data_IF_334704167658
#
_entry.id   IF_334704167658
#
_cell.length_a   1.000
_cell.length_b   1.000
_cell.length_c   1.000
_cell.angle_alpha   90.00
_cell.angle_beta   90.00
_cell.angle_gamma   90.00
#
_symmetry.space_group_name_H-M   'P 1'
#
loop_
_entity.id
_entity.type
_entity.pdbx_description
1 polymer ?
#
# COMPACT_ATOMS: atom_id res chain seq x y z
N UNK A 1 32.51 -29.44 6.73
CA UNK A 1 33.81 -29.59 6.77
C UNK A 1 34.31 -30.74 7.54
N UNK A 2 35.51 -31.38 7.24
CA UNK A 2 35.77 -32.71 8.37
C UNK A 2 37.07 -32.17 9.01
N UNK A 3 37.37 -32.85 10.34
CA UNK A 3 38.14 -33.42 10.75
C UNK A 3 38.59 -34.51 10.73
N UNK A 4 40.06 -35.10 10.86
CA UNK A 4 40.72 -36.27 10.65
C UNK A 4 41.70 -36.21 11.78
N UNK A 5 41.45 -37.36 12.90
CA UNK A 5 42.52 -37.24 13.83
C UNK A 5 42.72 -38.58 13.93
N UNK A 6 44.30 -38.90 13.78
CA UNK A 6 45.00 -40.37 13.73
C UNK A 6 45.43 -40.29 15.22
N UNK A 7 45.87 -41.80 15.36
CA UNK A 7 46.55 -42.59 16.16
C UNK A 7 47.40 -43.54 16.08
N UNK A 8 48.46 -43.72 17.00
CA UNK A 8 49.35 -45.31 16.59
C UNK A 8 49.83 -45.45 18.25
N UNK A 9 49.87 -46.48 18.46
CA UNK A 9 50.39 -46.97 19.64
C UNK A 9 51.62 -47.89 19.69
N UNK A 10 52.19 -47.92 20.54
CA UNK A 10 53.95 -48.49 20.58
C UNK A 10 54.09 -49.17 21.83
N UNK A 11 54.00 -50.23 21.35
CA UNK A 11 54.34 -51.26 22.96
C UNK A 11 55.64 -51.54 23.54
N UNK A 12 55.57 -52.16 24.63
CA UNK A 12 57.24 -51.86 25.38
C UNK A 12 58.13 -52.46 24.68
N UNK A 13 58.35 -52.75 23.36
CA UNK A 13 59.06 -53.64 22.61
C UNK A 13 59.61 -52.54 21.75
N UNK A 14 58.97 -51.89 21.13
CA UNK A 14 58.93 -50.11 20.38
C UNK A 14 58.82 -50.99 18.84
N UNK A 15 57.55 -51.79 19.25
CA UNK A 15 56.55 -52.53 17.99
C UNK A 15 55.33 -51.02 17.75
N UNK A 16 55.32 -50.27 16.54
CA UNK A 16 54.31 -49.33 16.20
C UNK A 16 52.74 -49.94 15.51
N UNK A 17 51.77 -50.10 15.85
CA UNK A 17 50.81 -50.25 15.16
C UNK A 17 50.58 -49.21 14.12
N UNK A 18 49.37 -49.98 13.49
CA UNK A 18 49.22 -48.99 12.07
C UNK A 18 48.42 -48.17 12.58
N UNK A 19 47.69 -46.98 11.88
CA UNK A 19 47.47 -46.04 11.86
C UNK A 19 46.03 -45.88 12.26
N UNK A 20 45.22 -45.67 13.39
CA UNK A 20 43.92 -45.40 13.47
C UNK A 20 43.30 -44.24 12.56
N UNK A 21 41.96 -43.93 12.37
CA UNK A 21 41.64 -42.96 11.34
C UNK A 21 40.69 -42.86 11.75
N UNK A 22 40.29 -41.67 12.77
CA UNK A 22 38.76 -40.97 12.39
C UNK A 22 38.79 -39.77 11.67
N UNK A 23 37.43 -40.18 11.12
CA UNK A 23 36.76 -38.43 10.40
C UNK A 23 35.71 -38.23 10.67
N UNK A 24 36.01 -36.92 11.17
CA UNK A 24 34.40 -36.04 11.54
C UNK A 24 34.01 -35.14 10.87
N UNK A 25 32.78 -35.36 10.16
CA UNK A 25 32.07 -34.35 9.01
C UNK A 25 31.04 -33.81 10.12
N UNK A 26 31.47 -32.26 9.60
CA UNK A 26 30.65 -31.27 9.98
C UNK A 26 29.67 -30.90 8.97
N UNK A 27 28.21 -30.91 8.54
CA UNK A 27 27.44 -30.43 8.09
C UNK A 27 26.18 -29.94 8.62
N UNK A 28 26.01 -28.58 7.67
CA UNK A 28 24.94 -27.45 7.52
C UNK A 28 24.04 -28.15 6.68
N UNK A 29 22.57 -28.26 7.35
CA UNK A 29 21.35 -29.09 6.47
C UNK A 29 20.50 -28.01 7.19
N UNK A 30 20.46 -27.29 7.46
CA UNK A 30 18.91 -26.30 8.60
C UNK A 30 19.21 -24.96 7.52
N UNK A 31 17.91 -24.95 7.08
CA UNK A 31 17.65 -23.61 6.56
C UNK A 31 17.39 -22.03 7.44
N UNK A 32 18.06 -20.99 6.93
CA UNK A 32 17.67 -19.76 8.01
C UNK A 32 16.24 -19.83 7.79
N UNK A 33 16.20 -18.91 9.26
CA UNK A 33 14.63 -18.44 9.81
C UNK A 33 14.42 -16.79 10.34
N UNK A 34 13.27 -16.42 9.53
CA UNK A 34 13.32 -15.25 9.51
C UNK A 34 12.92 -14.83 10.95
N UNK A 35 13.96 -13.89 11.33
CA UNK A 35 13.90 -13.13 12.72
C UNK A 35 12.91 -11.74 12.92
N UNK A 36 12.58 -11.37 11.57
CA UNK A 36 11.62 -10.50 11.69
C UNK A 36 10.37 -11.25 11.49
N UNK A 37 8.96 -11.16 12.52
CA UNK A 37 8.32 -11.49 12.70
C UNK A 37 6.91 -11.72 11.61
N UNK A 38 6.15 -12.20 10.93
CA UNK A 38 5.08 -12.50 10.03
C UNK A 38 4.32 -11.46 10.22
N UNK A 39 4.18 -10.12 9.30
CA UNK A 39 3.02 -9.72 8.88
C UNK A 39 3.86 -7.85 10.15
N UNK A 40 4.76 -8.14 10.22
CA UNK A 40 5.90 -7.30 10.92
C UNK A 40 6.16 -5.64 9.98
N UNK A 41 6.40 -5.76 8.81
CA UNK A 41 6.03 -5.28 7.61
C UNK A 41 4.66 -4.69 6.93
N UNK A 42 3.86 -5.49 6.99
CA UNK A 42 2.62 -4.94 6.15
C UNK A 42 2.53 -3.90 6.71
N UNK A 43 1.85 -3.26 5.93
CA UNK A 43 1.23 -1.42 5.70
C UNK A 43 0.03 -1.60 5.44
N UNK A 44 -0.82 -0.36 5.78
CA UNK A 44 -2.08 0.51 4.69
C UNK A 44 -1.49 1.99 4.53
N UNK A 45 -1.76 2.13 3.76
CA UNK A 45 -0.83 3.89 2.99
C UNK A 45 -2.18 4.50 1.99
N UNK A 46 -2.30 6.04 2.35
CA UNK A 46 -3.51 6.52 1.56
C UNK A 46 -2.65 6.56 0.37
N UNK A 47 -3.47 6.31 -0.65
CA UNK A 47 -3.12 6.33 -1.90
C UNK A 47 -2.33 7.76 -2.91
N UNK A 48 -2.33 8.89 -2.03
CA UNK A 48 -1.52 9.86 -2.25
C UNK A 48 -0.37 9.82 -1.87
N UNK A 49 -0.22 9.14 -0.74
CA UNK A 49 0.95 9.22 -0.09
C UNK A 49 2.04 8.29 -0.67
N UNK A 50 2.74 8.53 -2.03
CA UNK A 50 3.25 7.83 -3.12
C UNK A 50 5.08 8.03 -2.36
N UNK A 51 5.71 8.85 -1.27
CA UNK A 51 6.63 8.52 -0.37
C UNK A 51 6.02 7.79 0.66
N UNK A 52 5.37 7.32 1.74
CA UNK A 52 4.91 6.44 2.52
C UNK A 52 4.94 4.99 1.73
N UNK A 53 4.78 4.71 0.39
CA UNK A 53 4.47 3.59 -0.62
C UNK A 53 5.91 3.37 -0.65
N UNK A 54 6.59 4.22 -1.09
CA UNK A 54 7.91 3.71 -1.39
C UNK A 54 9.15 3.94 -0.31
N UNK A 55 8.32 3.74 0.61
CA UNK A 55 9.38 3.68 2.14
C UNK A 55 9.22 2.42 2.28
N UNK A 56 7.50 2.09 2.49
CA UNK A 56 7.07 0.41 2.81
C UNK A 56 7.95 -0.62 1.72
N UNK A 57 8.22 0.00 0.67
CA UNK A 57 8.26 -0.96 -0.70
C UNK A 57 10.10 -1.31 -0.10
N UNK A 58 10.53 -0.45 0.48
CA UNK A 58 12.09 -0.15 0.38
C UNK A 58 12.53 -1.33 1.75
N UNK A 59 11.34 -1.61 2.72
CA UNK A 59 11.62 -2.49 4.19
C UNK A 59 12.38 -4.11 3.60
N UNK A 60 13.19 -4.27 4.02
CA UNK A 60 13.57 -5.71 3.97
C UNK A 60 13.94 -6.42 5.03
N UNK A 61 13.48 -7.93 5.46
CA UNK A 61 13.24 -8.62 6.66
C UNK A 61 14.42 -9.26 6.70
N UNK A 62 14.97 -9.31 8.42
CA UNK A 62 16.01 -10.09 8.86
C UNK A 62 16.07 -11.35 9.19
N UNK A 63 17.19 -12.01 8.73
CA UNK A 63 17.10 -13.52 8.89
C UNK A 63 18.23 -14.05 9.33
N UNK A 64 18.48 -14.92 10.51
CA UNK A 64 19.30 -15.93 11.01
C UNK A 64 19.48 -17.48 10.76
N UNK A 65 20.72 -17.64 11.26
CA UNK A 65 21.08 -18.96 10.96
C UNK A 65 21.88 -19.60 11.91
N UNK A 66 21.92 -20.88 12.19
CA UNK A 66 22.59 -21.89 13.49
C UNK A 66 24.12 -21.88 13.52
N UNK A 67 24.03 -21.91 12.06
CA UNK A 67 25.37 -22.11 12.02
C UNK A 67 26.47 -20.60 11.07
N UNK A 68 25.59 -19.95 10.77
CA UNK A 68 26.36 -18.82 9.58
C UNK A 68 26.00 -17.50 10.53
N UNK A 69 24.90 -17.50 11.30
CA UNK A 69 24.66 -16.05 11.97
C UNK A 69 23.34 -15.42 11.32
N UNK A 70 23.84 -14.06 11.37
CA UNK A 70 22.78 -13.06 10.60
C UNK A 70 23.24 -13.30 8.97
N UNK A 71 21.96 -13.75 8.18
CA UNK A 71 22.20 -14.34 6.91
C UNK A 71 21.61 -13.24 5.74
N UNK A 72 22.32 -12.32 4.84
CA UNK A 72 22.12 -11.37 4.30
C UNK A 72 21.63 -12.03 2.77
N UNK A 73 21.83 -12.54 2.77
CA UNK A 73 21.76 -13.23 0.79
C UNK A 73 19.91 -13.33 0.59
N UNK A 74 19.99 -12.02 0.95
CA UNK A 74 18.15 -12.14 0.65
C UNK A 74 17.95 -11.83 -0.74
N UNK A 75 16.85 -12.47 -1.11
CA UNK A 75 16.16 -12.46 -2.46
C UNK A 75 14.69 -11.90 -2.38
N UNK A 76 14.17 -10.75 -2.99
CA UNK A 76 13.42 -10.21 -3.31
C UNK A 76 12.79 -10.13 -4.49
N UNK A 77 11.36 -10.33 -4.39
CA UNK A 77 10.77 -10.75 -5.70
C UNK A 77 9.28 -9.84 -5.38
N UNK A 78 9.40 -8.52 -5.86
CA UNK A 78 8.84 -7.04 -5.60
C UNK A 78 7.00 -7.90 -6.27
N UNK A 79 6.46 -7.23 -5.85
CA UNK A 79 4.84 -8.01 -6.28
C UNK A 79 4.25 -6.18 -7.02
N UNK A 80 3.82 -6.69 -8.29
CA UNK A 80 2.96 -5.62 -8.66
C UNK A 80 1.45 -4.75 -7.98
N UNK A 81 1.43 -3.78 -8.59
CA UNK A 81 0.41 -3.24 -7.63
C UNK A 81 -1.16 -4.22 -8.32
N UNK A 82 -1.77 -4.60 -7.76
CA UNK A 82 -3.00 -5.23 -7.90
C UNK A 82 -4.48 -4.19 -7.47
N UNK A 83 -5.15 -4.04 -8.06
CA UNK A 83 -5.83 -2.71 -7.98
C UNK A 83 -7.36 -3.90 -7.35
N UNK A 84 -7.97 -2.61 -6.42
CA UNK A 84 -9.66 -2.85 -6.08
C UNK A 84 -10.11 -3.35 -7.45
N UNK A 85 -11.47 -4.01 -7.14
CA UNK A 85 -12.55 -4.20 -7.92
C UNK A 85 -13.60 -2.83 -8.49
N UNK A 86 -13.59 -2.52 -7.23
CA UNK A 86 -14.45 -0.98 -7.17
C UNK A 86 -14.16 0.12 -6.96
N UNK A 87 -12.70 0.10 -6.51
CA UNK A 87 -11.93 1.38 -6.28
C UNK A 87 -10.42 1.25 -6.94
N UNK A 88 -9.85 1.84 -8.34
CA UNK A 88 -8.95 0.99 -9.29
C UNK A 88 -7.55 1.14 -7.95
N UNK A 89 -7.99 2.63 -7.39
CA UNK A 89 -6.76 3.52 -6.73
C UNK A 89 -6.72 2.89 -5.10
N UNK A 90 -7.46 1.80 -4.85
CA UNK A 90 -7.07 1.14 -3.69
C UNK A 90 -6.68 -0.45 -4.39
N UNK A 91 -5.93 -0.89 -3.38
CA UNK A 91 -5.29 -2.23 -3.46
C UNK A 91 -3.97 -3.15 -2.81
N UNK A 92 -3.23 -3.89 -3.56
CA UNK A 92 -2.29 -4.38 -2.77
C UNK A 92 -0.94 -4.47 -3.89
N UNK A 93 -0.14 -4.32 -2.79
CA UNK A 93 1.51 -4.76 -3.59
C UNK A 93 1.74 -6.08 -2.26
N UNK A 94 2.11 -7.47 -2.82
CA UNK A 94 2.44 -8.39 -2.22
C UNK A 94 3.86 -8.67 -2.65
N UNK A 95 4.98 -8.53 -1.31
CA UNK A 95 6.48 -8.28 -1.51
C UNK A 95 6.70 -9.97 -0.96
N UNK A 96 7.73 -10.43 -1.68
CA UNK A 96 8.22 -11.80 -1.03
C UNK A 96 9.78 -11.79 -1.17
N UNK A 97 9.89 -12.59 0.07
CA UNK A 97 11.56 -13.20 -0.29
C UNK A 97 11.85 -14.04 0.47
N UNK A 98 12.86 -14.90 0.28
CA UNK A 98 13.67 -15.93 0.32
C UNK A 98 15.12 -15.10 0.88
N UNK A 99 15.78 -16.70 1.68
CA UNK A 99 17.08 -15.91 2.26
C UNK A 99 17.81 -17.49 2.03
N UNK A 100 19.40 -17.21 1.34
CA UNK A 100 19.99 -18.50 1.83
C UNK A 100 21.12 -18.36 2.42
N UNK A 101 21.91 -19.56 2.89
CA UNK A 101 22.57 -19.46 3.79
C UNK A 101 24.07 -19.98 3.20
N UNK A 102 25.37 -19.97 3.45
CA UNK A 102 26.55 -20.44 2.89
C UNK A 102 26.62 -21.70 2.33
N UNK A 103 25.78 -22.88 3.03
CA UNK A 103 25.38 -24.21 2.76
C UNK A 103 24.75 -24.31 2.16
N UNK A 104 23.82 -23.25 1.33
CA UNK A 104 22.84 -23.44 -0.10
C UNK A 104 21.84 -24.13 0.57
N UNK A 105 21.18 -23.93 1.95
CA UNK A 105 20.03 -24.03 2.51
C UNK A 105 18.94 -23.14 2.07
N UNK A 106 18.01 -22.95 2.24
CA UNK A 106 16.93 -21.83 1.53
C UNK A 106 15.91 -22.07 2.74
N UNK A 107 15.29 -20.40 2.73
CA UNK A 107 14.19 -20.27 3.95
C UNK A 107 13.26 -20.19 3.57
N UNK A 108 11.74 -20.64 3.98
CA UNK A 108 10.47 -20.06 3.99
C UNK A 108 10.04 -18.77 3.46
N UNK A 109 9.41 -18.84 2.72
CA UNK A 109 9.25 -17.67 1.79
C UNK A 109 8.47 -16.39 3.08
N UNK A 110 9.25 -15.05 3.33
CA UNK A 110 8.90 -14.09 4.01
C UNK A 110 7.80 -13.23 3.09
N UNK A 111 6.77 -12.63 3.50
CA UNK A 111 5.17 -11.94 2.60
C UNK A 111 5.16 -11.29 3.48
N UNK A 112 5.14 -9.89 2.45
CA UNK A 112 4.99 -8.55 3.27
C UNK A 112 3.20 -7.85 2.41
N UNK A 113 2.25 -7.96 2.87
CA UNK A 113 1.25 -7.29 1.92
C UNK A 113 1.29 -5.64 2.11
N UNK A 114 1.61 -4.54 1.24
CA UNK A 114 0.67 -3.15 1.72
C UNK A 114 -0.37 -2.86 0.63
N UNK A 115 -1.32 -2.53 1.56
CA UNK A 115 -2.59 -2.02 1.45
C UNK A 115 -2.49 -0.73 0.87
N UNK A 116 -2.99 -0.30 -0.12
CA UNK A 116 -3.51 0.81 -0.56
C UNK A 116 -4.86 1.70 -0.28
N UNK A 117 -5.07 2.48 0.33
CA UNK A 117 -6.91 2.95 0.29
C UNK A 117 -7.04 4.06 0.09
N UNK A 118 -8.14 4.63 -0.29
CA UNK A 118 -8.52 6.04 -0.44
C UNK A 118 -9.25 6.32 0.74
N UNK A 119 -9.56 7.05 1.47
CA UNK A 119 -10.22 7.31 2.79
C UNK A 119 -10.45 9.03 2.53
N UNK A 120 -10.06 9.69 1.77
CA UNK A 120 -10.32 11.00 1.61
C UNK A 120 -11.41 11.31 0.50
N UNK A 121 -12.83 12.19 0.88
CA UNK A 121 -13.25 13.13 0.25
C UNK A 121 -13.33 13.94 -0.69
N UNK A 122 -13.89 13.69 -1.80
CA UNK A 122 -13.41 14.76 -3.16
C UNK A 122 -13.91 16.15 -2.27
N UNK A 123 -13.09 17.13 -2.53
CA UNK A 123 -13.33 18.55 -2.36
C UNK A 123 -13.75 19.48 -3.67
N UNK A 124 -14.79 20.07 -3.58
CA UNK A 124 -14.73 21.25 -4.53
C UNK A 124 -13.88 22.24 -5.11
N UNK A 125 -13.22 22.35 -6.46
CA UNK A 125 -12.55 23.15 -6.56
C UNK A 125 -13.22 24.50 -7.11
N UNK A 126 -13.95 24.66 -7.17
CA UNK A 126 -15.13 25.22 -7.79
C UNK A 126 -15.61 26.40 -6.30
N UNK A 127 -14.73 27.56 -5.94
CA UNK A 127 -14.85 28.21 -5.04
C UNK A 127 -16.53 28.49 -4.37
N UNK A 128 -16.94 28.83 -3.30
CA UNK A 128 -18.31 28.81 -2.86
C UNK A 128 -18.50 30.07 -3.44
N UNK A 129 -19.90 30.52 -4.03
CA UNK A 129 -20.45 31.61 -4.53
C UNK A 129 -19.66 31.98 -5.76
N UNK A 130 -19.03 30.93 -6.05
CA UNK A 130 -18.99 31.00 -7.72
C UNK A 130 -19.84 31.19 -8.73
N UNK A 131 -20.75 30.56 -8.50
CA UNK A 131 -22.10 29.88 -8.97
C UNK A 131 -23.06 30.93 -9.26
N UNK A 132 -22.96 31.49 -7.80
CA UNK A 132 -24.06 32.21 -7.27
C UNK A 132 -24.05 33.44 -8.87
N UNK A 133 -25.43 34.07 -8.90
CA UNK A 133 -25.69 35.22 -9.77
C UNK A 133 -27.40 35.72 -9.48
N UNK A 134 -27.08 37.17 -9.58
CA UNK A 134 -28.63 37.89 -9.37
C UNK A 134 -29.00 38.38 -11.15
N UNK A 135 -30.16 37.82 -11.64
CA UNK A 135 -30.90 37.80 -12.52
C UNK A 135 -31.88 38.64 -12.46
N UNK A 136 -32.34 39.32 -13.50
CA UNK A 136 -33.80 40.19 -13.74
C UNK A 136 -34.84 38.88 -13.56
N UNK A 137 -35.66 38.90 -13.25
CA UNK A 137 -36.96 38.06 -13.15
C UNK A 137 -37.63 37.95 -14.90
N UNK A 138 -37.69 38.56 -15.53
CA UNK A 138 -37.87 38.52 -17.03
C UNK A 138 -36.73 38.14 -17.95
N UNK A 139 -35.36 38.03 -17.56
CA UNK A 139 -34.04 36.49 -17.97
C UNK A 139 -34.70 35.53 -17.86
N UNK A 140 -35.40 35.15 -18.88
CA UNK A 140 -35.32 33.47 -18.50
C UNK A 140 -34.28 33.06 -19.06
N UNK A 141 -33.64 32.86 -19.66
CA UNK A 141 -32.32 32.75 -20.30
C UNK A 141 -31.02 32.59 -19.36
N UNK A 142 -31.08 33.86 -19.12
CA UNK A 142 -30.24 33.53 -17.82
C UNK A 142 -30.11 32.97 -16.24
N UNK A 143 -31.72 33.09 -16.50
CA UNK A 143 -32.04 32.14 -15.26
C UNK A 143 -31.61 30.49 -15.68
N UNK A 144 -32.01 29.95 -16.36
CA UNK A 144 -32.04 28.74 -17.09
C UNK A 144 -30.40 28.12 -17.05
N UNK A 145 -29.67 29.16 -17.74
CA UNK A 145 -28.17 29.20 -17.68
C UNK A 145 -27.41 29.23 -16.11
N UNK A 146 -27.86 29.61 -15.49
CA UNK A 146 -27.20 29.90 -13.67
C UNK A 146 -27.58 28.81 -13.39
N UNK A 147 -29.26 28.01 -13.50
CA UNK A 147 -29.45 26.77 -12.82
C UNK A 147 -28.75 25.23 -13.41
N UNK A 148 -28.60 25.83 -15.18
CA UNK A 148 -27.71 24.83 -15.23
C UNK A 148 -25.78 24.24 -15.06
N UNK A 149 -25.71 25.30 -13.81
CA UNK A 149 -24.36 25.74 -13.74
C UNK A 149 -24.04 24.38 -12.85
N UNK A 150 -23.17 23.65 -13.18
CA UNK A 150 -22.35 22.52 -11.95
C UNK A 150 -21.00 22.90 -11.84
N UNK A 151 -20.65 22.54 -10.19
CA UNK A 151 -19.06 22.95 -9.78
C UNK A 151 -18.41 21.69 -10.50
N UNK A 152 -17.28 22.07 -10.44
CA UNK A 152 -16.21 21.17 -10.27
C UNK A 152 -15.34 20.81 -9.22
N UNK A 153 -14.93 18.99 -8.98
CA UNK A 153 -14.61 18.74 -7.75
C UNK A 153 -13.16 18.09 -7.81
N UNK A 154 -12.44 17.65 -7.53
CA UNK A 154 -11.15 17.31 -7.35
C UNK A 154 -11.04 16.11 -6.08
N UNK A 155 -10.42 14.90 -6.37
CA UNK A 155 -10.06 14.10 -5.30
C UNK A 155 -8.16 14.30 -4.82
N UNK A 156 -7.73 13.73 -4.16
CA UNK A 156 -6.30 13.41 -4.18
C UNK A 156 -5.77 12.10 -5.09
N UNK A 157 -6.41 10.99 -4.74
CA UNK A 157 -6.28 9.50 -5.64
C UNK A 157 -6.77 10.15 -6.95
N UNK A 158 -8.46 10.31 -7.46
CA UNK A 158 -9.18 10.20 -8.34
C UNK A 158 -8.81 11.24 -9.19
N UNK A 159 -8.28 12.62 -8.87
CA UNK A 159 -8.04 13.37 -9.40
C UNK A 159 -9.45 14.53 -9.90
N UNK A 160 -10.11 14.30 -11.08
CA UNK A 160 -10.98 15.40 -11.06
C UNK A 160 -12.47 14.25 -11.30
N UNK A 161 -13.35 14.76 -10.73
CA UNK A 161 -14.16 13.66 -10.26
C UNK A 161 -15.49 14.53 -10.61
N UNK A 162 -16.05 13.37 -11.25
CA UNK A 162 -17.26 13.58 -11.87
C UNK A 162 -18.99 13.63 -11.45
N UNK A 163 -18.77 12.51 -10.59
CA UNK A 163 -19.84 11.79 -10.18
C UNK A 163 -20.40 12.97 -9.44
N UNK A 164 -20.90 13.86 -9.68
CA UNK A 164 -21.85 15.09 -8.93
C UNK A 164 -23.07 14.71 -9.08
N UNK A 165 -23.99 15.10 -8.00
CA UNK A 165 -25.79 14.51 -7.62
C UNK A 165 -26.11 16.15 -7.49
N UNK A 166 -26.76 16.73 -8.34
CA UNK A 166 -27.61 18.08 -8.10
C UNK A 166 -28.95 17.65 -7.07
N UNK A 167 -29.07 18.67 -6.30
CA UNK A 167 -30.53 18.72 -5.64
C UNK A 167 -31.17 19.89 -6.20
N UNK A 168 -31.60 20.34 -6.82
CA UNK A 168 -31.88 21.38 -7.48
C UNK A 168 -33.50 21.84 -6.71
N UNK A 169 -33.07 22.95 -6.11
CA UNK A 169 -33.89 23.84 -4.78
C UNK A 169 -35.20 24.11 -5.97
N UNK A 170 -36.42 24.59 -5.42
CA UNK A 170 -37.47 25.15 -5.54
C UNK A 170 -37.75 26.69 -5.38
N UNK A 171 -38.28 27.68 -6.31
CA UNK A 171 -38.29 29.03 -6.59
C UNK A 171 -39.05 28.85 -4.90
N UNK A 172 -38.71 30.00 -4.43
CA UNK A 172 -38.44 30.48 -2.84
C UNK A 172 -39.01 32.34 -3.16
N UNK A 173 -40.31 32.26 -2.96
CA UNK A 173 -40.76 33.92 -3.30
C UNK A 173 -40.14 34.70 -2.13
N UNK A 174 -40.32 36.21 -2.48
CA UNK A 174 -39.83 37.42 -2.05
C UNK A 174 -41.15 37.32 -0.71
N UNK A 175 -41.38 38.08 0.50
CA UNK A 175 -42.48 37.97 1.05
C UNK A 175 -42.84 39.51 0.71
N UNK A 176 -43.00 40.19 0.10
CA UNK A 176 -43.37 41.69 -0.49
C UNK A 176 -43.32 41.34 -1.87
N UNK A 177 -42.44 40.76 -2.76
CA UNK A 177 -42.81 41.05 -4.19
C UNK A 177 -42.42 39.39 -4.38
N UNK A 178 -43.28 38.66 -5.29
CA UNK A 178 -43.67 37.25 -5.05
C UNK A 178 -43.07 36.90 -6.72
N UNK A 179 -42.76 37.89 -7.28
CA UNK A 179 -41.89 37.48 -8.63
C UNK A 179 -40.09 38.09 -8.16
N UNK A 180 -40.14 38.12 -7.14
CA UNK A 180 -38.68 38.32 -6.81
C UNK A 180 -38.69 37.07 -5.62
N UNK A 181 -37.23 36.54 -5.54
CA UNK A 181 -36.95 34.85 -4.93
C UNK A 181 -35.34 34.32 -5.17
N UNK A 182 -35.78 33.47 -4.55
CA UNK A 182 -34.27 32.86 -4.79
C UNK A 182 -34.35 31.07 -4.98
N UNK A 183 -33.13 30.48 -5.90
CA UNK A 183 -33.60 29.18 -5.98
C UNK A 183 -31.82 29.25 -5.03
N UNK A 184 -32.04 27.53 -4.56
CA UNK A 184 -31.02 27.24 -3.93
C UNK A 184 -30.32 25.80 -4.29
N UNK A 185 -29.50 25.39 -4.78
CA UNK A 185 -29.07 24.53 -5.52
C UNK A 185 -27.97 24.45 -4.80
N UNK A 186 -28.06 22.97 -4.62
CA UNK A 186 -27.11 21.96 -3.79
C UNK A 186 -26.18 20.75 -4.19
N UNK A 187 -25.01 20.65 -4.24
CA UNK A 187 -24.57 19.20 -4.60
C UNK A 187 -23.89 18.29 -3.65
N UNK A 188 -23.42 16.98 -4.20
CA UNK A 188 -22.61 15.98 -3.86
C UNK A 188 -22.08 15.83 -5.00
N UNK A 189 -20.61 14.99 -4.12
CA UNK A 189 -19.73 14.53 -5.68
C UNK A 189 -19.23 12.95 -4.76
N UNK A 190 -19.05 12.08 -5.18
CA UNK A 190 -18.93 10.96 -4.51
C UNK A 190 -17.82 10.35 -5.62
N UNK A 191 -16.48 9.67 -4.91
CA UNK A 191 -15.54 9.69 -5.82
C UNK A 191 -15.48 7.92 -6.33
N UNK A 192 -14.81 7.76 -6.84
CA UNK A 192 -14.60 5.91 -7.28
C UNK A 192 -14.61 4.89 -6.03
N UNK A 193 -13.83 5.25 -4.78
CA UNK A 193 -13.86 4.34 -3.95
C UNK A 193 -15.56 4.80 -2.90
N UNK A 194 -16.22 6.08 -3.37
CA UNK A 194 -17.45 5.96 -2.25
C UNK A 194 -17.46 7.41 -0.70
N UNK A 195 -16.10 7.61 -1.16
CA UNK A 195 -15.95 8.67 -0.23
C UNK A 195 -16.95 9.86 -0.59
N UNK A 196 -17.71 10.62 -0.13
CA UNK A 196 -18.29 11.87 -0.34
C UNK A 196 -18.11 12.75 0.31
N UNK A 197 -18.42 14.03 -0.67
CA UNK A 197 -17.82 15.50 0.04
C UNK A 197 -19.15 15.65 0.75
N UNK A 198 -19.34 16.81 1.90
CA UNK A 198 -19.57 17.92 1.93
C UNK A 198 -20.43 18.57 1.59
N UNK A 199 -21.66 19.15 1.72
CA UNK A 199 -22.81 19.45 1.20
C UNK A 199 -22.52 21.29 0.83
#
# INVERSE_FOLDING_TARGET
GTYTNTWTVTDACGNISEVYTQVITITDNTSPTWTTMAGALDMTIECSDGAGIAAAQALIPTANDNCDGDVTNIIEVAGAFVPGMTCPQEGTYTNTWTVTDACGNISEVYSQVITITDNTAPAWSTMAGALDATLECSDAAGIALAQAAIPVATDNCDGDVANIVEVAGAFVPGMTCPEEGTYTNTWTVTDACGNISEV
#
